data_IF_876602937678
#
_entry.id   IF_876602937678
#
_cell.length_a   1.000
_cell.length_b   1.000
_cell.length_c   1.000
_cell.angle_alpha   90.00
_cell.angle_beta   90.00
_cell.angle_gamma   90.00
#
_symmetry.space_group_name_H-M   'P 1'
#
loop_
_entity.id
_entity.type
_entity.pdbx_description
1 polymer ?
#
# COMPACT_ATOMS: atom_id res chain seq x y z
N UNK A 1 -23.03 -76.96 -8.84
CA UNK A 1 -24.65 -76.39 -8.42
C UNK A 1 -24.17 -75.21 -7.98
N UNK A 2 -24.59 -74.09 -8.35
CA UNK A 2 -24.45 -72.59 -8.95
C UNK A 2 -24.40 -71.70 -8.14
N UNK A 3 -24.30 -70.10 -8.57
CA UNK A 3 -24.68 -69.69 -9.83
C UNK A 3 -24.14 -68.08 -9.68
N UNK A 4 -23.43 -67.61 -10.61
CA UNK A 4 -23.57 -66.41 -11.87
C UNK A 4 -24.12 -65.76 -11.43
N UNK A 5 -23.84 -64.14 -11.33
CA UNK A 5 -24.11 -63.58 -12.76
C UNK A 5 -23.23 -62.28 -12.84
N UNK A 6 -22.43 -62.38 -13.55
CA UNK A 6 -22.73 -60.98 -14.80
C UNK A 6 -22.71 -59.56 -15.07
N UNK A 7 -21.59 -58.87 -15.68
CA UNK A 7 -21.55 -58.08 -16.94
C UNK A 7 -22.04 -56.46 -16.12
N UNK A 8 -21.15 -55.06 -16.42
CA UNK A 8 -21.26 -55.16 -17.79
C UNK A 8 -20.21 -53.80 -17.56
N UNK A 9 -19.74 -53.74 -19.09
CA UNK A 9 -18.60 -52.55 -19.75
C UNK A 9 -19.69 -51.67 -20.02
N UNK A 10 -18.96 -50.25 -19.86
CA UNK A 10 -19.28 -49.08 -20.52
C UNK A 10 -18.21 -47.63 -20.50
N UNK A 11 -17.51 -48.06 -22.02
CA UNK A 11 -17.09 -46.64 -22.60
C UNK A 11 -16.20 -45.64 -21.23
N UNK A 12 -15.15 -45.54 -21.50
CA UNK A 12 -14.32 -44.26 -21.12
C UNK A 12 -13.57 -43.63 -22.93
N UNK A 13 -14.33 -42.91 -23.47
CA UNK A 13 -13.97 -42.44 -24.56
C UNK A 13 -14.62 -41.12 -24.10
N UNK A 14 -13.78 -39.84 -24.66
CA UNK A 14 -14.36 -38.73 -24.64
C UNK A 14 -13.85 -37.71 -23.67
N UNK A 15 -12.27 -36.85 -23.82
CA UNK A 15 -12.12 -35.95 -23.06
C UNK A 15 -10.72 -35.84 -23.81
N UNK A 16 -10.75 -34.96 -24.88
CA UNK A 16 -9.83 -34.66 -25.80
C UNK A 16 -10.67 -33.74 -26.85
N UNK A 17 -11.06 -32.96 -27.04
CA UNK A 17 -11.55 -32.10 -27.97
C UNK A 17 -12.52 -30.72 -26.90
N UNK A 18 -11.35 -29.59 -26.41
CA UNK A 18 -12.50 -28.66 -26.42
C UNK A 18 -11.40 -27.29 -26.10
N UNK A 19 -10.25 -27.05 -27.19
CA UNK A 19 -9.45 -26.17 -27.48
C UNK A 19 -9.31 -25.78 -28.62
N UNK A 20 -10.03 -25.94 -29.59
CA UNK A 20 -10.27 -25.08 -30.84
C UNK A 20 -11.64 -24.98 -30.71
N UNK A 21 -12.45 -23.71 -31.09
CA UNK A 21 -13.22 -23.37 -31.81
C UNK A 21 -14.07 -22.15 -30.82
N UNK A 22 -13.62 -20.50 -30.65
CA UNK A 22 -14.03 -19.43 -30.58
C UNK A 22 -13.48 -18.64 -31.29
N UNK A 23 -13.18 -18.34 -32.82
CA UNK A 23 -12.43 -17.36 -33.73
C UNK A 23 -14.44 -17.38 -34.27
N UNK A 24 -14.58 -15.92 -35.47
CA UNK A 24 -15.61 -15.60 -35.66
C UNK A 24 -17.25 -15.33 -34.81
N UNK A 25 -17.27 -13.98 -34.04
CA UNK A 25 -18.25 -13.39 -34.58
C UNK A 25 -18.02 -12.17 -34.75
N UNK A 26 -17.59 -11.15 -35.85
CA UNK A 26 -17.73 -10.07 -35.69
C UNK A 26 -18.50 -9.46 -36.75
N UNK A 27 -19.84 -8.68 -36.21
CA UNK A 27 -20.38 -7.61 -36.69
C UNK A 27 -21.19 -6.90 -35.51
N UNK A 28 -20.20 -5.17 -35.76
CA UNK A 28 -21.33 -4.31 -35.04
C UNK A 28 -21.18 -2.89 -36.53
N UNK A 29 -21.78 -2.40 -37.20
CA UNK A 29 -22.40 -1.30 -38.08
C UNK A 29 -21.72 -0.52 -37.24
N UNK A 30 -20.83 0.22 -37.42
CA UNK A 30 -20.71 1.67 -37.15
C UNK A 30 -21.50 2.59 -38.25
N UNK A 31 -22.26 3.83 -37.55
CA UNK A 31 -22.14 5.10 -38.65
C UNK A 31 -21.31 5.91 -38.44
N UNK A 32 -21.08 7.01 -39.81
CA UNK A 32 -20.45 7.62 -39.25
C UNK A 32 -21.00 8.72 -38.66
N UNK A 33 -19.70 9.42 -37.69
CA UNK A 33 -19.92 10.77 -37.22
C UNK A 33 -18.81 11.78 -37.82
N UNK A 34 -18.91 13.09 -38.15
CA UNK A 34 -17.96 14.25 -38.91
C UNK A 34 -16.83 14.51 -38.08
N UNK A 35 -15.63 14.62 -38.59
CA UNK A 35 -14.72 14.83 -37.57
C UNK A 35 -14.74 16.53 -36.96
N UNK A 36 -14.69 16.16 -35.86
CA UNK A 36 -14.72 17.74 -35.27
C UNK A 36 -13.09 18.07 -35.19
N UNK A 37 -12.42 19.10 -36.07
CA UNK A 37 -11.14 19.34 -35.58
C UNK A 37 -10.89 20.21 -34.29
N UNK A 38 -9.71 19.19 -33.47
CA UNK A 38 -9.57 19.97 -32.53
C UNK A 38 -9.14 21.50 -32.74
N UNK A 39 -9.01 22.42 -32.04
CA UNK A 39 -8.31 23.61 -31.64
C UNK A 39 -7.04 23.14 -31.67
N UNK A 40 -5.89 23.62 -33.05
CA UNK A 40 -4.22 23.61 -33.26
C UNK A 40 -3.90 24.45 -32.07
N UNK A 41 -3.56 24.20 -30.83
CA UNK A 41 -2.79 24.41 -29.40
C UNK A 41 -1.59 24.54 -30.14
N UNK A 42 -0.39 25.03 -30.55
CA UNK A 42 1.13 25.05 -30.42
C UNK A 42 1.30 25.00 -29.08
N UNK A 43 1.92 23.93 -28.50
CA UNK A 43 2.63 23.78 -27.19
C UNK A 43 3.70 24.09 -27.87
N UNK A 44 5.01 24.61 -27.13
CA UNK A 44 6.28 24.73 -27.61
C UNK A 44 6.74 23.26 -27.62
N UNK A 45 7.36 22.86 -28.35
CA UNK A 45 8.17 21.68 -28.08
C UNK A 45 9.22 21.39 -27.46
N UNK A 46 9.45 21.56 -26.17
CA UNK A 46 10.72 21.40 -25.16
C UNK A 46 11.83 20.34 -25.70
N UNK A 47 12.60 20.85 -26.32
CA UNK A 47 13.70 19.61 -26.42
C UNK A 47 14.06 18.94 -25.36
N UNK A 48 13.38 17.63 -25.21
CA UNK A 48 13.82 16.94 -24.18
C UNK A 48 14.95 16.17 -25.21
N UNK A 49 16.23 16.37 -24.80
CA UNK A 49 17.46 15.85 -25.61
C UNK A 49 17.42 14.38 -24.60
N UNK A 50 17.12 13.31 -25.34
CA UNK A 50 16.89 11.92 -25.19
C UNK A 50 18.81 11.20 -25.32
N UNK A 51 18.94 11.51 -24.02
CA UNK A 51 20.48 10.83 -23.49
C UNK A 51 20.14 9.53 -23.46
N UNK A 52 21.22 9.02 -24.11
CA UNK A 52 21.32 7.18 -23.69
C UNK A 52 21.18 7.00 -21.92
N UNK A 53 20.19 7.29 -21.38
CA UNK A 53 20.37 6.88 -19.91
C UNK A 53 20.32 5.56 -19.48
N UNK A 54 21.65 5.10 -19.38
CA UNK A 54 22.25 4.30 -18.64
C UNK A 54 21.04 3.64 -17.17
N UNK A 55 20.61 2.02 -17.08
CA UNK A 55 19.55 2.15 -15.46
C UNK A 55 19.65 3.28 -14.79
N UNK A 56 18.91 3.70 -14.27
CA UNK A 56 18.84 5.12 -13.11
C UNK A 56 19.11 3.96 -11.80
N UNK A 57 20.56 4.35 -11.61
CA UNK A 57 20.97 3.68 -10.34
C UNK A 57 19.94 4.15 -8.64
N UNK A 58 19.65 2.80 -8.74
CA UNK A 58 18.14 2.96 -7.62
C UNK A 58 18.83 4.14 -6.61
N UNK A 59 17.91 4.83 -6.40
CA UNK A 59 18.41 6.23 -5.42
C UNK A 59 18.61 5.08 -3.39
N UNK A 60 18.34 4.21 -2.90
CA UNK A 60 18.16 3.90 -2.14
C UNK A 60 19.45 3.19 -1.94
N UNK A 61 20.12 3.34 -3.14
CA UNK A 61 21.63 2.82 -2.81
C UNK A 61 22.62 4.16 -2.32
N UNK A 62 21.77 5.23 -2.89
CA UNK A 62 22.81 6.38 -2.05
C UNK A 62 22.35 7.08 -0.92
N UNK A 63 21.35 6.33 -0.01
CA UNK A 63 21.10 6.91 1.29
C UNK A 63 21.73 6.41 1.79
N UNK A 64 22.33 6.86 3.31
CA UNK A 64 23.18 6.07 4.07
C UNK A 64 22.25 4.97 4.99
N UNK A 65 23.30 3.68 5.36
CA UNK A 65 22.48 3.13 6.23
C UNK A 65 21.45 3.04 7.19
N UNK A 66 20.03 2.55 6.91
CA UNK A 66 18.99 2.76 7.88
C UNK A 66 19.47 2.59 9.51
N UNK A 67 19.18 3.61 10.67
CA UNK A 67 19.09 2.70 11.69
C UNK A 67 18.71 1.55 11.96
N UNK A 68 19.52 0.59 12.59
CA UNK A 68 18.49 -1.06 12.79
C UNK A 68 17.60 -0.49 13.42
N UNK A 69 16.26 -1.49 13.05
CA UNK A 69 15.31 -1.80 13.95
C UNK A 69 15.24 -2.09 15.22
N UNK A 70 14.67 -1.74 16.37
CA UNK A 70 14.42 -2.02 17.88
C UNK A 70 13.12 -2.64 18.15
N UNK A 71 12.84 -3.54 18.57
CA UNK A 71 11.77 -4.46 19.15
C UNK A 71 11.90 -3.78 20.80
N UNK A 72 10.83 -3.05 20.92
CA UNK A 72 10.84 -2.34 21.81
C UNK A 72 9.79 -3.21 23.03
N UNK A 73 10.11 -3.31 24.05
CA UNK A 73 9.51 -4.04 25.41
C UNK A 73 8.64 -2.97 25.94
N UNK A 74 7.21 -3.11 25.97
CA UNK A 74 5.77 -2.15 26.34
C UNK A 74 5.10 -3.01 27.41
N UNK A 75 4.31 -2.51 28.23
CA UNK A 75 3.39 -2.34 28.91
C UNK A 75 2.28 -3.62 28.17
N UNK A 76 1.85 -4.79 28.48
CA UNK A 76 0.35 -4.75 28.29
C UNK A 76 -0.40 -4.30 27.71
N UNK A 77 -0.73 -4.35 26.36
CA UNK A 77 -1.64 -3.18 26.22
C UNK A 77 -2.86 -2.91 26.13
N UNK A 78 -3.77 -2.34 26.85
CA UNK A 78 -5.23 -2.30 27.61
C UNK A 78 -6.09 -3.28 26.94
N UNK A 79 -6.37 -4.37 27.87
CA UNK A 79 -6.95 -5.30 27.33
C UNK A 79 -8.57 -4.95 26.51
N UNK A 80 -8.89 -5.36 25.51
CA UNK A 80 -9.74 -4.82 24.82
C UNK A 80 -11.49 -4.62 25.50
N UNK A 81 -11.56 -5.08 26.40
CA UNK A 81 -12.64 -4.77 27.68
C UNK A 81 -12.37 -3.85 28.83
N UNK A 82 -11.49 -3.68 28.92
CA UNK A 82 -11.22 -2.76 30.16
C UNK A 82 -10.64 -0.65 29.41
N UNK A 83 -11.05 -0.81 27.81
CA UNK A 83 -11.03 0.46 27.20
C UNK A 83 -12.48 1.68 27.77
N UNK A 84 -12.19 2.19 28.55
CA UNK A 84 -13.18 3.28 29.20
C UNK A 84 -14.12 3.43 29.40
N UNK A 85 -15.40 3.04 29.44
CA UNK A 85 -16.94 3.03 29.19
C UNK A 85 -17.55 4.62 28.57
N UNK A 86 -17.31 4.48 27.54
CA UNK A 86 -17.84 5.65 26.66
C UNK A 86 -17.05 6.09 25.69
N UNK A 87 -16.14 6.00 25.40
CA UNK A 87 -14.93 6.40 24.43
C UNK A 87 -15.11 5.35 23.27
N UNK A 88 -15.66 3.95 23.61
CA UNK A 88 -15.44 3.03 22.27
C UNK A 88 -16.52 3.30 21.15
N UNK A 89 -16.19 3.58 20.30
CA UNK A 89 -16.54 2.83 19.28
C UNK A 89 -16.66 1.77 18.81
N UNK A 90 -17.04 0.67 19.59
CA UNK A 90 -16.92 -0.70 18.96
C UNK A 90 -17.34 -1.06 17.43
N UNK A 91 -17.06 -0.38 16.33
CA UNK A 91 -16.99 -0.55 14.95
C UNK A 91 -17.37 -1.64 14.54
N UNK A 92 -16.94 -2.68 14.76
CA UNK A 92 -17.14 -4.04 14.48
C UNK A 92 -16.21 -5.45 14.97
N UNK A 93 -16.96 -6.39 14.75
CA UNK A 93 -15.61 -7.60 15.62
C UNK A 93 -15.05 -7.29 14.28
N UNK A 94 -13.49 -7.39 14.95
CA UNK A 94 -12.57 -7.54 14.16
C UNK A 94 -11.86 -5.89 13.97
N UNK A 95 -12.41 -5.21 14.31
CA UNK A 95 -11.45 -3.62 14.42
C UNK A 95 -12.18 -2.82 15.48
N UNK A 96 -11.32 -2.37 16.19
CA UNK A 96 -11.42 -1.53 17.62
C UNK A 96 -11.00 0.03 17.06
N UNK A 97 -11.78 1.12 17.37
CA UNK A 97 -11.54 2.32 16.80
C UNK A 97 -12.16 3.40 18.12
N UNK A 98 -11.10 4.07 18.60
CA UNK A 98 -11.36 4.90 19.21
C UNK A 98 -10.46 6.62 18.24
N UNK A 99 -10.88 7.85 19.39
CA UNK A 99 -10.32 9.04 18.74
C UNK A 99 -8.61 8.84 19.13
N UNK A 100 -8.29 8.84 17.75
CA UNK A 100 -6.62 9.22 17.32
C UNK A 100 -5.98 7.26 17.26
N UNK A 101 -6.90 6.45 17.55
CA UNK A 101 -6.22 4.85 17.70
C UNK A 101 -7.30 4.54 16.42
N UNK A 102 -6.77 3.07 15.74
CA UNK A 102 -7.55 1.86 15.43
C UNK A 102 -6.89 1.01 16.10
N UNK A 103 -7.02 -0.27 16.22
CA UNK A 103 -6.37 -1.60 16.23
C UNK A 103 -7.30 -2.90 15.86
N UNK A 104 -6.19 -3.39 14.73
CA UNK A 104 -6.49 -4.63 14.04
C UNK A 104 -6.24 -5.82 14.66
N UNK A 105 -6.91 -6.21 15.37
CA UNK A 105 -6.59 -8.02 15.67
C UNK A 105 -6.09 -9.11 14.73
N UNK A 106 -4.90 -9.20 14.29
CA UNK A 106 -4.24 -10.19 13.68
C UNK A 106 -3.56 -11.35 14.12
N UNK A 107 -3.36 -11.84 12.64
CA UNK A 107 -2.02 -13.46 13.23
C UNK A 107 -0.76 -13.09 11.72
N UNK A 108 0.22 -13.34 12.49
CA UNK A 108 1.07 -13.47 11.36
C UNK A 108 1.09 -15.14 10.80
N UNK A 109 1.40 -14.87 9.38
CA UNK A 109 0.63 -15.81 8.56
C UNK A 109 2.51 -16.66 8.20
N UNK A 110 3.47 -15.47 7.77
CA UNK A 110 4.75 -16.35 7.17
C UNK A 110 5.70 -15.59 8.27
N UNK A 111 6.59 -16.25 8.84
CA UNK A 111 8.17 -15.51 9.67
C UNK A 111 9.24 -15.64 8.47
N UNK A 112 9.23 -15.81 7.29
CA UNK A 112 10.26 -15.78 6.35
C UNK A 112 9.83 -15.44 5.10
N UNK A 113 10.60 -15.14 4.20
CA UNK A 113 10.32 -14.26 2.80
C UNK A 113 9.96 -15.09 1.75
N UNK A 114 8.75 -15.12 1.61
CA UNK A 114 8.28 -15.63 0.10
C UNK A 114 9.07 -15.86 -0.60
N UNK A 115 9.49 -17.00 -1.67
CA UNK A 115 10.13 -16.50 -2.79
C UNK A 115 9.98 -15.49 -4.10
N UNK A 116 8.53 -15.15 -3.91
CA UNK A 116 8.13 -14.26 -4.74
C UNK A 116 8.03 -12.50 -4.43
N UNK A 117 7.59 -12.46 -2.73
CA UNK A 117 8.39 -11.09 -2.74
C UNK A 117 6.95 -11.00 -1.59
N UNK A 118 7.49 -10.01 -0.51
CA UNK A 118 6.32 -9.37 0.09
C UNK A 118 5.45 -8.59 0.06
N UNK A 119 4.48 -8.53 -0.79
CA UNK A 119 3.52 -7.69 -1.37
C UNK A 119 2.74 -7.10 -0.58
N UNK A 120 2.24 -7.90 0.48
CA UNK A 120 1.42 -7.27 1.67
C UNK A 120 1.51 -7.40 3.21
N UNK A 121 1.48 -6.42 3.93
CA UNK A 121 1.77 -6.58 4.69
C UNK A 121 1.06 -7.40 5.96
N UNK A 122 -0.23 -6.71 5.57
CA UNK A 122 -1.69 -7.28 5.77
C UNK A 122 -2.83 -7.34 5.05
N UNK A 123 -3.62 -8.95 5.23
CA UNK A 123 -4.52 -8.49 4.39
C UNK A 123 -5.93 -9.09 4.95
N UNK A 124 -7.03 -9.06 4.76
CA UNK A 124 -7.89 -9.35 5.23
C UNK A 124 -8.42 -11.25 5.53
N UNK A 125 -8.99 -11.23 6.25
CA UNK A 125 -9.20 -13.12 6.53
C UNK A 125 -10.19 -13.64 4.85
N UNK A 126 -9.25 -14.42 4.71
CA UNK A 126 -9.66 -14.89 2.96
C UNK A 126 -8.52 -14.17 2.21
N UNK A 127 -7.94 -13.52 2.51
CA UNK A 127 -7.07 -12.91 1.57
C UNK A 127 -5.62 -13.46 0.73
N UNK A 128 -4.67 -12.95 0.70
CA UNK A 128 -3.89 -13.12 -0.04
C UNK A 128 -2.63 -13.87 0.45
N UNK A 129 -2.61 -14.78 1.55
CA UNK A 129 -2.18 -15.53 2.92
C UNK A 129 -0.39 -15.39 2.29
N UNK A 130 -0.38 -16.15 0.75
CA UNK A 130 1.09 -16.44 0.46
C UNK A 130 1.68 -15.66 0.66
N UNK A 131 1.39 -14.21 0.08
CA UNK A 131 2.35 -13.17 -0.28
C UNK A 131 2.12 -12.42 0.88
N UNK A 132 1.26 -12.36 2.12
CA UNK A 132 0.89 -11.62 2.99
C UNK A 132 1.70 -12.11 4.67
N UNK A 133 2.18 -10.78 5.18
CA UNK A 133 2.86 -11.01 6.66
C UNK A 133 2.11 -11.37 7.51
N UNK A 134 0.40 -10.79 7.22
CA UNK A 134 -0.40 -10.79 8.32
C UNK A 134 -1.68 -11.28 7.72
N UNK A 135 -2.57 -12.05 8.46
CA UNK A 135 -3.90 -12.00 8.15
C UNK A 135 -4.89 -11.00 9.24
N UNK A 136 -5.63 -10.03 9.15
CA UNK A 136 -6.91 -9.68 10.20
C UNK A 136 -7.15 -10.98 10.66
N UNK A 137 -8.43 -10.72 11.86
CA UNK A 137 -9.57 -11.93 11.99
C UNK A 137 -11.04 -11.79 11.36
N UNK A 138 -11.54 -10.50 10.48
CA UNK A 138 -12.17 -10.11 10.08
C UNK A 138 -11.83 -9.93 8.30
N UNK A 139 -12.98 -10.79 7.61
CA UNK A 139 -13.10 -10.59 6.13
C UNK A 139 -13.96 -9.43 5.46
N UNK A 140 -14.53 -8.28 6.51
CA UNK A 140 -15.15 -7.11 6.26
C UNK A 140 -14.57 -5.93 5.98
N UNK A 141 -13.66 -5.65 4.79
CA UNK A 141 -13.21 -4.35 4.46
C UNK A 141 -13.61 -3.15 4.97
N UNK A 142 -15.08 -2.97 4.52
CA UNK A 142 -16.03 -1.91 4.90
C UNK A 142 -16.13 -1.40 6.02
N UNK A 143 -15.66 -2.44 7.12
CA UNK A 143 -15.64 -2.10 8.52
C UNK A 143 -14.56 -1.54 8.89
N UNK A 144 -13.68 -2.19 8.28
CA UNK A 144 -11.92 -1.88 8.32
C UNK A 144 -11.77 -0.25 7.70
N UNK A 145 -12.40 0.25 6.87
CA UNK A 145 -12.21 1.21 6.68
C UNK A 145 -13.07 2.23 7.41
N UNK A 146 -14.49 2.04 7.40
CA UNK A 146 -15.14 2.91 8.89
C UNK A 146 -14.30 2.92 10.17
N UNK A 147 -14.08 1.83 10.74
CA UNK A 147 -12.98 2.34 11.94
C UNK A 147 -11.73 2.90 11.91
N UNK A 148 -11.14 3.27 10.91
CA UNK A 148 -10.28 4.15 10.38
C UNK A 148 -10.80 5.50 9.75
N UNK A 149 -11.68 5.98 9.67
CA UNK A 149 -12.12 6.60 9.52
C UNK A 149 -12.86 7.62 10.80
N UNK A 150 -13.57 6.60 11.45
CA UNK A 150 -13.92 6.71 12.89
C UNK A 150 -13.15 7.06 13.96
N UNK A 151 -11.88 6.55 14.09
CA UNK A 151 -10.70 6.20 14.75
C UNK A 151 -9.74 7.40 14.60
N UNK A 152 -9.76 7.41 13.20
CA UNK A 152 -8.18 8.62 12.84
C UNK A 152 -8.64 9.91 12.16
N UNK A 153 -9.98 10.28 12.25
CA UNK A 153 -10.36 10.99 11.92
C UNK A 153 -10.36 11.66 10.30
N UNK A 154 -10.11 10.44 9.47
CA UNK A 154 -9.74 10.39 8.04
C UNK A 154 -11.05 10.54 7.16
N UNK A 155 -10.72 11.24 6.05
CA UNK A 155 -11.98 11.80 5.18
C UNK A 155 -12.22 10.85 3.43
N UNK A 156 -11.08 10.20 3.74
CA UNK A 156 -11.19 9.24 2.42
C UNK A 156 -11.09 9.94 1.38
N UNK A 157 -10.17 10.89 1.44
CA UNK A 157 -9.93 11.69 -0.02
C UNK A 157 -8.33 11.47 -0.44
N UNK A 158 -7.97 10.23 -0.58
CA UNK A 158 -6.60 9.34 -0.37
C UNK A 158 -6.90 9.21 -1.98
N UNK A 159 -5.70 8.64 -2.80
CA UNK A 159 -5.80 8.04 -4.09
C UNK A 159 -4.74 6.88 -4.29
N UNK A 160 -4.37 6.03 -4.04
CA UNK A 160 -2.94 4.32 -4.07
C UNK A 160 -2.60 4.82 -5.87
N UNK A 161 -1.25 4.20 -5.14
CA UNK A 161 -0.29 4.06 -6.64
C UNK A 161 -1.04 3.68 -7.59
N UNK A 162 -0.91 3.94 -8.85
CA UNK A 162 -1.31 2.49 -9.78
C UNK A 162 -0.36 1.74 -9.97
N UNK A 163 -1.03 0.32 -10.23
CA UNK A 163 -0.59 -0.42 -10.13
C UNK A 163 1.13 -0.54 -10.45
N UNK A 164 1.92 -1.58 -10.28
CA UNK A 164 3.38 -1.10 -10.74
C UNK A 164 4.08 0.06 -11.67
N UNK A 165 3.56 0.96 -11.22
CA UNK A 165 3.75 2.19 -11.19
C UNK A 165 5.23 2.75 -11.38
N UNK A 166 5.14 2.94 -9.73
CA UNK A 166 6.12 3.26 -8.64
C UNK A 166 5.86 4.63 -8.56
N UNK A 167 5.11 5.21 -9.09
CA UNK A 167 4.39 6.30 -8.51
C UNK A 167 4.22 6.20 -7.15
N UNK A 168 4.07 7.56 -6.48
CA UNK A 168 3.76 7.76 -5.03
C UNK A 168 2.71 7.50 -4.29
N UNK A 169 1.65 7.22 -3.82
CA UNK A 169 0.22 7.48 -3.09
C UNK A 169 0.17 9.02 -2.34
N UNK A 170 -1.14 9.30 -2.91
CA UNK A 170 -1.32 10.68 -2.05
C UNK A 170 -2.48 10.36 -0.55
N UNK A 171 -1.97 10.77 0.12
CA UNK A 171 -3.03 9.94 1.08
C UNK A 171 -2.52 10.78 2.92
N UNK A 172 -2.77 10.36 3.82
CA UNK A 172 -2.50 10.66 4.78
C UNK A 172 -1.83 9.60 5.50
N UNK A 173 -0.78 10.49 5.95
CA UNK A 173 0.21 9.46 7.04
C UNK A 173 -0.32 8.94 8.35
N UNK A 174 -0.52 7.36 8.00
CA UNK A 174 -0.77 6.85 9.34
C UNK A 174 0.40 6.25 9.86
N UNK A 175 0.77 5.97 10.98
CA UNK A 175 1.68 5.45 12.06
C UNK A 175 1.13 3.75 12.23
N UNK A 176 1.58 2.48 12.08
CA UNK A 176 1.43 1.47 12.07
C UNK A 176 2.04 0.77 12.65
N UNK A 177 1.83 -0.07 14.30
CA UNK A 177 3.15 -0.06 15.14
C UNK A 177 1.89 -2.23 15.18
N UNK A 178 3.30 -3.33 15.22
CA UNK A 178 2.32 -4.41 15.53
C UNK A 178 3.22 -4.34 17.20
N UNK A 179 2.26 -4.97 17.92
CA UNK A 179 1.99 -5.72 18.74
C UNK A 179 1.54 -6.72 19.04
N UNK A 180 2.52 -7.80 19.81
CA UNK A 180 2.56 -8.96 20.50
C UNK A 180 3.19 -9.59 21.77
N UNK A 181 3.14 -10.18 21.76
CA UNK A 181 3.23 -11.29 23.63
C UNK A 181 4.20 -12.01 23.06
N UNK A 182 5.72 -12.06 23.58
CA UNK A 182 6.57 -13.17 23.13
C UNK A 182 6.18 -14.23 24.09
N UNK A 183 6.97 -15.33 23.79
CA UNK A 183 7.12 -16.72 24.54
C UNK A 183 7.06 -16.25 26.16
N UNK A 184 8.21 -15.21 26.40
CA UNK A 184 8.49 -14.83 28.06
C UNK A 184 7.81 -13.90 28.89
N UNK A 185 6.22 -14.50 28.13
CA UNK A 185 4.92 -13.58 28.19
C UNK A 185 4.70 -12.02 28.20
N UNK A 186 6.21 -11.61 27.59
CA UNK A 186 6.58 -10.00 27.73
C UNK A 186 5.90 -9.66 26.51
N UNK A 187 5.26 -8.16 26.51
CA UNK A 187 4.70 -7.73 25.40
C UNK A 187 5.50 -6.91 24.79
N UNK A 188 5.94 -7.30 23.14
CA UNK A 188 6.84 -6.68 22.26
C UNK A 188 5.86 -5.50 21.48
N UNK A 189 6.77 -4.47 20.86
CA UNK A 189 6.35 -3.53 19.88
C UNK A 189 7.26 -3.18 18.70
N UNK A 190 6.89 -2.93 17.47
CA UNK A 190 8.37 -2.53 16.15
C UNK A 190 7.01 -1.63 15.41
N UNK A 191 7.50 -0.56 14.70
CA UNK A 191 6.89 -0.23 13.85
C UNK A 191 6.95 -1.27 12.38
N UNK A 192 5.66 -1.75 12.00
CA UNK A 192 5.23 -2.24 10.86
C UNK A 192 6.42 -2.74 9.71
N UNK A 193 6.53 -1.68 9.01
CA UNK A 193 7.84 -1.04 8.06
C UNK A 193 9.00 -1.62 8.52
N UNK A 194 9.76 -1.73 9.80
CA UNK A 194 10.65 -2.40 10.18
C UNK A 194 10.33 -4.22 9.93
N UNK A 195 9.68 -4.57 10.07
CA UNK A 195 8.99 -5.99 9.45
C UNK A 195 9.55 -6.23 7.94
N UNK A 196 10.02 -5.23 7.74
CA UNK A 196 10.13 -5.28 5.82
C UNK A 196 11.74 -5.23 5.78
N UNK A 197 11.87 -6.16 5.08
CA UNK A 197 13.61 -5.73 4.87
C UNK A 197 13.54 -5.63 2.91
N UNK A 198 14.23 -4.84 2.53
CA UNK A 198 14.86 -4.65 0.68
C UNK A 198 15.67 -5.86 0.32
N UNK A 199 15.12 -6.64 -0.04
CA UNK A 199 15.97 -8.07 -0.44
C UNK A 199 17.47 -7.61 -1.50
N UNK A 200 17.33 -6.28 -2.07
CA UNK A 200 18.12 -5.99 -2.97
C UNK A 200 19.83 -5.36 -2.52
N UNK A 201 19.03 -4.69 -1.10
CA UNK A 201 20.81 -4.20 -0.26
C UNK A 201 20.65 -4.95 1.13
N UNK A 202 19.77 -5.88 0.68
CA UNK A 202 20.04 -6.52 1.89
C UNK A 202 19.53 -5.63 3.42
N UNK A 203 18.72 -4.78 3.66
CA UNK A 203 18.95 -3.69 4.68
C UNK A 203 17.10 -3.70 5.05
N UNK A 204 17.03 -3.54 6.72
CA UNK A 204 15.65 -3.63 6.68
C UNK A 204 15.12 -2.25 6.82
N UNK A 205 13.56 -1.79 6.31
CA UNK A 205 13.69 -0.24 5.87
C UNK A 205 13.01 0.23 7.81
N UNK A 206 13.31 1.23 7.63
CA UNK A 206 13.10 2.30 9.51
C UNK A 206 11.66 2.42 9.55
N UNK A 207 11.61 3.43 10.98
CA UNK A 207 10.29 3.33 10.77
C UNK A 207 9.74 4.21 9.78
N UNK A 208 8.54 3.92 9.16
CA UNK A 208 8.13 4.74 8.04
C UNK A 208 6.63 4.92 8.30
N UNK A 209 5.82 6.10 8.00
CA UNK A 209 3.82 5.48 7.90
C UNK A 209 3.70 5.38 6.73
N UNK A 210 2.14 4.35 7.15
CA UNK A 210 2.02 4.05 5.73
C UNK A 210 0.85 4.96 5.10
N UNK A 211 0.38 5.43 3.98
CA UNK A 211 -0.25 6.12 3.12
C UNK A 211 -1.66 5.61 3.15
N UNK A 212 -2.83 6.11 4.01
CA UNK A 212 -3.77 5.76 4.02
C UNK A 212 -4.59 6.53 2.74
N UNK A 213 -5.11 5.58 2.13
CA UNK A 213 -5.71 6.58 0.81
C UNK A 213 -7.13 5.88 0.43
N UNK A 214 -8.00 4.77 1.84
CA UNK A 214 -8.96 4.68 2.27
C UNK A 214 -10.20 3.71 0.65
N UNK A 215 -9.15 3.04 -0.32
CA UNK A 215 -9.64 2.09 -1.12
C UNK A 215 -11.04 2.70 -2.15
N UNK A 216 -10.59 2.43 -3.10
CA UNK A 216 -11.92 2.62 -4.28
C UNK A 216 -13.06 1.97 -4.02
N UNK A 217 -14.10 2.57 -4.85
CA UNK A 217 -15.27 1.67 -4.88
C UNK A 217 -15.73 1.22 -6.68
N UNK A 218 -15.66 0.04 -7.09
CA UNK A 218 -16.01 -0.68 -8.16
C UNK A 218 -17.06 -0.97 -8.58
N UNK A 219 -17.00 -0.27 -10.08
CA UNK A 219 -18.50 -0.75 -10.63
C UNK A 219 -18.50 -2.02 -11.00
N UNK A 220 -19.20 -3.23 -10.51
CA UNK A 220 -19.61 -4.58 -11.23
C UNK A 220 -20.71 -4.75 -11.12
N UNK A 221 -20.21 -5.10 -13.39
CA UNK A 221 -21.50 -5.25 -14.03
C UNK A 221 -21.75 -7.14 -14.34
N UNK A 222 -22.68 -7.59 -13.72
CA UNK A 222 -23.14 -8.85 -13.80
C UNK A 222 -24.53 -8.98 -14.56
N UNK A 223 -23.98 -10.05 -15.47
CA UNK A 223 -25.30 -10.64 -16.09
C UNK A 223 -26.22 -11.31 -15.24
N UNK A 224 -27.37 -11.06 -15.14
CA UNK A 224 -27.98 -12.07 -14.39
C UNK A 224 -28.82 -13.31 -15.23
N UNK A 225 -29.44 -14.12 -14.93
CA UNK A 225 -30.28 -15.69 -15.70
C UNK A 225 -30.76 -15.42 -16.48
N UNK A 226 -31.29 -14.09 -16.49
CA UNK A 226 -32.81 -13.56 -17.69
C UNK A 226 -31.95 -12.76 -18.84
N UNK A 227 -30.72 -13.09 -18.69
CA UNK A 227 -29.84 -12.00 -19.22
C UNK A 227 -29.84 -10.51 -19.79
N UNK A 228 -30.41 -9.65 -18.43
CA UNK A 228 -30.23 -8.67 -17.85
C UNK A 228 -28.62 -7.99 -17.63
N UNK A 229 -28.39 -7.00 -17.43
CA UNK A 229 -27.37 -6.57 -16.69
C UNK A 229 -27.46 -6.16 -15.64
N UNK A 230 -26.87 -6.28 -14.19
CA UNK A 230 -27.05 -5.51 -13.18
C UNK A 230 -25.69 -4.69 -13.17
N UNK A 231 -26.19 -3.29 -12.48
CA UNK A 231 -24.51 -3.06 -12.33
C UNK A 231 -24.77 -2.63 -10.48
N UNK A 232 -23.60 -2.95 -9.70
CA UNK A 232 -23.55 -2.83 -8.87
C UNK A 232 -21.97 -2.43 -8.16
N UNK A 233 -22.52 -1.84 -7.20
CA UNK A 233 -21.05 -1.07 -6.36
C UNK A 233 -20.26 -2.02 -5.32
N UNK A 234 -18.92 -2.23 -5.64
CA UNK A 234 -17.90 -3.04 -4.61
C UNK A 234 -17.22 -2.42 -4.21
N UNK A 235 -16.97 -2.66 -2.72
CA UNK A 235 -15.73 -2.24 -2.07
C UNK A 235 -14.18 -3.00 -2.30
N UNK A 236 -13.62 -1.91 -3.70
CA UNK A 236 -12.45 -2.40 -3.70
C UNK A 236 -11.11 -3.66 -2.81
N UNK A 237 -11.30 -2.85 -1.56
CA UNK A 237 -10.88 -3.71 -0.44
C UNK A 237 -11.51 -4.81 -0.10
N UNK A 238 -12.71 -4.83 -0.42
CA UNK A 238 -13.47 -6.15 -0.05
C UNK A 238 -13.27 -7.69 -1.31
N UNK A 239 -12.71 -6.98 -2.12
CA UNK A 239 -12.28 -8.07 -3.33
C UNK A 239 -10.83 -8.40 -3.60
N UNK A 240 -10.07 -7.61 -3.54
CA UNK A 240 -8.79 -7.81 -3.39
C UNK A 240 -7.96 -7.98 -1.88
N UNK A 241 -8.91 -7.73 -0.46
CA UNK A 241 -8.35 -8.39 0.57
C UNK A 241 -7.30 -7.51 0.57
N UNK A 242 -6.29 -6.91 0.30
CA UNK A 242 -5.13 -6.51 0.80
C UNK A 242 -5.42 -5.00 2.00
N UNK A 243 -5.07 -5.29 2.91
CA UNK A 243 -5.37 -3.74 4.23
C UNK A 243 -3.93 -3.11 3.93
N UNK A 244 -2.83 -3.66 3.66
CA UNK A 244 -1.52 -2.91 4.18
C UNK A 244 -0.66 -3.23 3.06
N UNK A 245 -0.48 -2.62 2.25
CA UNK A 245 0.27 -3.19 1.26
C UNK A 245 1.79 -2.36 1.20
N UNK A 246 3.09 -3.13 0.75
CA UNK A 246 4.63 -2.96 0.28
C UNK A 246 4.46 -3.17 -1.02
N UNK A 247 3.96 -3.49 -1.82
CA UNK A 247 3.58 -2.93 -3.34
C UNK A 247 2.72 -1.79 -4.29
N UNK A 248 3.06 -1.44 -4.92
CA UNK A 248 1.89 -0.42 -5.83
C UNK A 248 0.24 -1.15 -6.18
N UNK A 249 -0.30 -1.46 -4.80
CA UNK A 249 -1.46 -1.71 -5.32
C UNK A 249 -2.62 -0.40 -4.95
N UNK A 250 -3.36 -0.18 -6.33
CA UNK A 250 -4.41 0.94 -5.99
C UNK A 250 -5.78 0.85 -5.35
N UNK A 251 -5.73 -0.33 -5.37
CA UNK A 251 -7.14 -0.62 -4.17
C UNK A 251 -6.69 -1.23 -3.00
N UNK A 252 -5.28 -1.19 -2.75
CA UNK A 252 -5.35 -1.57 -1.19
C UNK A 252 -6.18 -0.06 -0.02
N UNK A 253 -5.97 -0.22 1.35
CA UNK A 253 -6.58 0.47 2.07
C UNK A 253 -5.26 1.67 2.17
N UNK A 254 -3.90 1.17 3.05
CA UNK A 254 -3.42 1.56 3.37
C UNK A 254 -2.20 1.49 2.14
N UNK A 255 -1.45 2.40 1.43
CA UNK A 255 -0.66 1.89 0.57
C UNK A 255 1.11 2.34 0.95
N UNK A 256 1.88 2.07 -0.16
CA UNK A 256 3.29 1.37 0.34
C UNK A 256 3.86 2.57 0.84
N UNK A 257 4.48 2.86 1.66
CA UNK A 257 5.38 4.16 1.64
C UNK A 257 6.79 4.16 0.81
N UNK A 258 7.35 2.95 0.47
CA UNK A 258 8.43 2.37 -0.06
C UNK A 258 8.96 2.93 -1.53
N UNK A 259 10.29 4.07 -1.79
CA UNK A 259 10.20 4.25 -3.27
C UNK A 259 10.34 2.27 -3.63
N UNK A 260 10.53 2.57 -5.01
CA UNK A 260 10.86 1.60 -5.83
C UNK A 260 9.68 0.03 -5.69
N UNK A 261 8.51 0.98 -4.87
CA UNK A 261 7.01 0.02 -4.49
C UNK A 261 6.68 -0.47 -5.53
N UNK A 262 7.15 -0.79 -7.04
CA UNK A 262 6.43 -1.75 -8.30
C UNK A 262 7.63 -2.47 -9.06
N UNK A 263 7.87 -3.16 -7.70
CA UNK A 263 8.87 -4.20 -7.95
C UNK A 263 8.36 -5.00 -6.35
N UNK A 264 7.81 -5.95 -7.13
CA UNK A 264 7.30 -7.02 -5.59
C UNK A 264 8.23 -7.73 -5.43
N UNK A 265 9.31 -8.56 -5.95
CA UNK A 265 10.51 -9.47 -5.62
C UNK A 265 11.50 -8.50 -4.46
N UNK A 266 11.17 -6.78 -4.07
CA UNK A 266 11.86 -6.42 -3.97
C UNK A 266 11.95 -6.70 -2.38
N UNK A 267 11.07 -7.07 -2.10
CA UNK A 267 10.31 -7.32 -0.71
C UNK A 267 10.36 -8.28 -0.22
N UNK A 268 11.07 -8.29 1.43
CA UNK A 268 11.10 -9.57 2.33
C UNK A 268 10.88 -9.63 3.50
N UNK A 269 10.29 -10.40 4.40
CA UNK A 269 10.11 -10.71 5.51
C UNK A 269 11.22 -10.55 6.20
N UNK A 270 11.84 -9.40 7.52
CA UNK A 270 12.93 -9.26 8.13
C UNK A 270 12.67 -9.99 9.02
N UNK A 271 13.03 -11.47 9.35
CA UNK A 271 12.83 -12.85 10.02
C UNK A 271 14.02 -12.35 10.91
N UNK A 272 14.74 -11.72 11.19
CA UNK A 272 15.41 -11.15 12.58
C UNK A 272 15.16 -11.05 13.45
N UNK A 273 13.05 -10.26 13.39
CA UNK A 273 12.20 -9.52 14.50
C UNK A 273 11.32 -9.83 14.31
N UNK A 274 10.82 -10.73 12.99
CA UNK A 274 9.31 -10.72 12.77
C UNK A 274 9.36 -12.47 13.63
N UNK A 275 8.05 -12.26 15.13
CA UNK A 275 7.29 -13.12 15.17
C UNK A 275 7.20 -14.19 14.40
N UNK A 276 6.95 -15.76 15.39
CA UNK A 276 7.05 -17.02 14.30
C UNK A 276 5.67 -16.60 13.67
N UNK A 277 5.69 -17.63 12.84
CA UNK A 277 3.90 -17.97 12.00
C UNK A 277 2.91 -18.28 13.12
N UNK A 278 1.70 -18.04 13.11
CA UNK A 278 1.15 -18.13 14.16
C UNK A 278 0.53 -17.24 15.34
N UNK A 279 1.65 -16.51 15.37
CA UNK A 279 1.88 -15.40 16.74
C UNK A 279 0.77 -14.48 16.50
N UNK A 280 -0.10 -14.21 17.58
CA UNK A 280 -1.38 -13.38 17.69
C UNK A 280 -0.79 -12.56 17.43
N UNK A 281 -0.92 -11.02 16.81
CA UNK A 281 -0.50 -9.75 16.72
C UNK A 281 -1.62 -8.49 16.69
N UNK A 282 -1.34 -7.30 17.15
CA UNK A 282 -2.32 -6.54 17.37
C UNK A 282 -1.29 -5.40 16.59
N UNK A 283 -2.22 -5.13 15.31
CA UNK A 283 -1.84 -3.75 14.56
C UNK A 283 -2.64 -2.58 14.92
N UNK A 284 -1.72 -1.24 15.62
CA UNK A 284 -2.02 -0.33 15.62
C UNK A 284 -1.98 0.96 15.22
N UNK A 285 -2.94 1.48 14.64
CA UNK A 285 -2.93 2.64 14.10
C UNK A 285 -3.22 3.65 14.36
N UNK A 286 -2.47 4.66 14.18
CA UNK A 286 -2.57 6.37 14.50
C UNK A 286 -2.14 7.13 13.13
N UNK A 287 -3.01 8.43 13.47
CA UNK A 287 -2.32 9.29 12.32
C UNK A 287 -1.31 10.30 13.07
N UNK A 288 -0.08 10.12 12.15
CA UNK A 288 0.68 11.35 12.70
C UNK A 288 0.97 12.20 11.75
N UNK A 289 1.82 13.24 12.40
CA UNK A 289 2.22 14.29 11.78
C UNK A 289 3.56 14.18 11.64
N UNK A 290 3.81 14.10 10.10
CA UNK A 290 5.25 14.93 9.64
C UNK A 290 5.89 15.91 9.49
N UNK A 291 7.28 16.03 9.41
CA UNK A 291 8.11 17.68 9.13
C UNK A 291 7.51 17.94 8.19
N UNK A 292 7.63 19.00 8.01
CA UNK A 292 8.07 20.14 6.93
C UNK A 292 7.22 19.51 5.83
N UNK A 293 5.46 20.37 5.97
CA UNK A 293 4.70 20.25 4.46
C UNK A 293 5.27 20.93 3.46
N UNK A 294 6.36 20.42 2.75
CA UNK A 294 6.85 20.71 1.51
C UNK A 294 5.57 20.85 1.01
N UNK A 295 5.64 22.45 -0.10
CA UNK A 295 4.49 22.56 -1.44
C UNK A 295 4.82 22.22 -2.53
N UNK A 296 4.57 21.11 -3.09
CA UNK A 296 4.82 20.98 -5.06
C UNK A 296 3.43 21.69 -5.43
N UNK A 297 4.01 22.43 -6.47
CA UNK A 297 3.78 23.34 -7.34
C UNK A 297 3.16 22.03 -8.49
N UNK A 298 2.81 22.47 -9.54
CA UNK A 298 1.82 21.94 -11.06
C UNK A 298 3.26 21.63 -11.61
N UNK A 299 4.33 22.70 -11.23
CA UNK A 299 5.34 22.79 -12.46
C UNK A 299 6.31 21.67 -11.83
N UNK A 300 6.15 21.33 -10.86
CA UNK A 300 6.96 20.30 -10.38
C UNK A 300 8.02 20.88 -9.24
N UNK A 301 8.02 22.21 -8.78
CA UNK A 301 8.88 23.00 -8.01
C UNK A 301 8.30 23.02 -6.51
N UNK A 302 9.35 22.37 -5.81
CA UNK A 302 9.57 22.06 -4.31
C UNK A 302 9.66 23.67 -3.66
N UNK A 303 8.85 23.69 -2.47
CA UNK A 303 8.75 24.95 -1.83
C UNK A 303 8.57 24.69 -0.32
N UNK A 304 9.20 25.69 0.27
CA UNK A 304 9.14 25.66 2.02
C UNK A 304 9.01 27.39 2.48
N UNK A 305 8.05 27.57 3.41
CA UNK A 305 7.40 28.89 3.91
C UNK A 305 7.37 29.69 2.29
N UNK A 306 6.49 29.59 1.63
CA UNK A 306 6.36 30.35 -0.01
C UNK A 306 7.98 30.60 -0.39
N UNK A 307 8.88 30.05 -0.46
CA UNK A 307 10.49 30.25 -0.93
C UNK A 307 10.36 29.02 -1.78
N UNK A 308 10.69 28.75 -3.34
CA UNK A 308 10.69 27.40 -4.10
C UNK A 308 12.82 27.64 -3.89
N UNK A 309 12.55 25.84 -3.40
CA UNK A 309 14.17 25.47 -2.97
C UNK A 309 15.02 24.77 -4.00
N UNK A 310 15.91 25.17 -3.79
CA UNK A 310 17.18 24.81 -4.92
C UNK A 310 17.75 23.41 -4.19
N UNK A 311 18.37 22.31 -4.71
CA UNK A 311 18.82 21.19 -4.11
C UNK A 311 19.67 21.51 -2.70
N UNK A 312 20.57 22.02 -2.55
CA UNK A 312 21.27 22.87 -1.64
C UNK A 312 20.14 23.15 -0.16
N UNK A 313 19.42 23.83 -0.51
CA UNK A 313 18.63 23.83 0.95
C UNK A 313 17.73 23.04 0.93
N UNK A 314 17.24 22.43 -0.42
CA UNK A 314 16.52 21.25 0.42
C UNK A 314 17.06 19.98 1.02
N UNK A 315 18.33 19.41 0.76
CA UNK A 315 18.86 18.71 1.71
C UNK A 315 19.77 19.00 2.52
N UNK A 316 20.22 20.58 3.20
CA UNK A 316 19.67 21.12 4.81
C UNK A 316 18.42 21.19 5.41
N UNK A 317 17.86 21.77 4.63
CA UNK A 317 15.83 21.32 5.12
C UNK A 317 15.56 20.13 5.74
N UNK A 318 16.12 18.96 5.08
CA UNK A 318 15.33 17.18 5.04
C UNK A 318 17.05 17.03 6.20
N UNK A 319 17.82 17.42 6.20
CA UNK A 319 19.40 17.00 7.45
C UNK A 319 18.74 17.61 8.80
N UNK A 320 17.84 18.82 8.65
CA UNK A 320 17.62 19.11 9.44
C UNK A 320 16.22 18.47 10.60
N UNK A 321 15.07 18.40 9.59
CA UNK A 321 14.24 17.49 10.25
C UNK A 321 14.34 16.38 10.36
N UNK A 322 15.39 15.31 9.84
CA UNK A 322 16.00 13.99 9.99
C UNK A 322 16.01 13.52 11.70
N UNK A 323 16.76 14.75 12.03
CA UNK A 323 17.11 14.97 13.20
C UNK A 323 16.03 15.12 14.87
N UNK A 324 14.68 15.46 14.39
CA UNK A 324 13.73 15.74 15.12
C UNK A 324 12.55 14.64 14.93
N UNK A 325 12.51 13.96 14.19
CA UNK A 325 11.67 12.97 13.86
C UNK A 325 12.14 11.25 13.69
N UNK A 326 11.22 10.35 14.86
CA UNK A 326 11.68 9.30 14.82
C UNK A 326 11.46 8.15 13.06
N UNK A 327 10.06 8.98 12.58
CA UNK A 327 9.82 8.65 11.41
C UNK A 327 10.84 9.01 10.45
N UNK A 328 11.28 8.31 9.32
CA UNK A 328 11.88 8.44 8.41
C UNK A 328 11.39 9.40 7.44
N UNK A 329 10.73 10.26 7.28
CA UNK A 329 9.63 10.69 6.08
C UNK A 329 9.21 12.11 6.71
N UNK A 330 9.01 12.77 5.15
CA UNK A 330 8.54 14.48 5.18
C UNK A 330 7.06 14.47 4.46
N UNK A 331 6.38 15.24 4.60
CA UNK A 331 5.10 15.65 4.15
C UNK A 331 5.45 16.42 2.92
N UNK A 332 4.92 16.29 1.55
CA UNK A 332 4.55 16.57 0.43
C UNK A 332 3.14 16.97 0.69
N UNK A 333 3.00 18.29 0.39
CA UNK A 333 1.62 19.22 0.62
C UNK A 333 1.44 18.84 -0.90
N UNK A 334 0.14 18.40 -1.64
CA UNK A 334 0.38 18.69 -2.90
C UNK A 334 -1.17 18.73 -3.31
N UNK A 335 -1.68 19.64 -4.47
CA UNK A 335 -2.73 20.20 -4.64
C UNK A 335 -3.65 19.02 -5.53
N UNK A 336 -5.05 18.65 -5.09
CA UNK A 336 -5.53 17.09 -6.01
C UNK A 336 -5.55 17.68 -7.38
N UNK A 337 -5.30 19.05 -8.10
CA UNK A 337 -5.02 19.21 -9.50
C UNK A 337 -3.58 19.13 -9.71
N UNK A 338 -2.85 18.98 -8.76
CA UNK A 338 -1.71 18.56 -9.54
C UNK A 338 -1.19 17.44 -10.17
N UNK A 339 -0.60 17.29 -11.33
CA UNK A 339 -0.46 16.11 -12.18
C UNK A 339 0.42 15.14 -11.48
N UNK A 340 -0.23 13.35 -11.27
CA UNK A 340 1.03 12.60 -11.21
C UNK A 340 2.49 12.23 -11.45
N UNK A 341 2.56 13.25 -12.88
CA UNK A 341 3.65 12.62 -13.02
C UNK A 341 4.83 13.73 -12.44
N UNK A 342 4.29 14.46 -11.77
CA UNK A 342 5.37 15.60 -10.90
C UNK A 342 5.79 14.65 -9.91
N UNK A 343 4.83 13.88 -9.23
CA UNK A 343 5.51 13.55 -7.80
C UNK A 343 6.40 12.45 -8.14
N UNK A 344 6.26 11.50 -8.96
CA UNK A 344 7.98 10.93 -9.39
C UNK A 344 9.51 11.79 -9.58
N UNK A 345 9.36 12.65 -10.19
CA UNK A 345 9.84 13.46 -10.57
C UNK A 345 10.58 14.36 -8.57
N UNK A 346 9.68 14.63 -7.99
CA UNK A 346 9.64 15.37 -6.81
C UNK A 346 10.37 14.02 -5.54
N UNK A 347 10.02 13.51 -6.22
CA UNK A 347 10.15 11.76 -5.05
C UNK A 347 11.60 11.67 -5.30
N UNK A 348 12.40 11.72 -6.53
CA UNK A 348 13.54 11.63 -6.79
C UNK A 348 14.45 12.18 -6.14
N UNK A 349 14.28 13.78 -6.37
CA UNK A 349 14.57 14.67 -5.75
C UNK A 349 14.76 14.78 -4.73
N UNK A 350 13.83 14.85 -3.62
CA UNK A 350 14.35 14.74 -2.43
C UNK A 350 15.04 13.04 -2.13
N UNK A 351 14.86 12.31 -2.47
CA UNK A 351 15.75 11.57 -2.36
C UNK A 351 17.25 11.76 -2.55
N UNK A 352 17.61 12.54 -3.52
CA UNK A 352 18.88 12.71 -3.58
C UNK A 352 19.24 14.05 -2.77
N UNK A 353 18.08 14.50 -2.22
CA UNK A 353 18.53 15.61 -1.17
C UNK A 353 18.71 14.74 0.15
N UNK A 354 18.08 13.85 0.63
CA UNK A 354 18.56 13.00 1.45
C UNK A 354 19.76 12.41 1.63
N UNK A 355 20.04 11.64 0.70
CA UNK A 355 21.40 11.28 -0.18
C UNK A 355 22.30 12.41 0.40
N UNK A 356 22.38 13.49 -0.37
CA UNK A 356 23.25 14.48 -0.08
C UNK A 356 23.43 14.86 1.32
N UNK A 357 22.23 15.01 2.33
CA UNK A 357 22.38 15.48 3.66
C UNK A 357 22.51 14.16 4.29
N UNK A 358 22.96 13.06 3.80
CA UNK A 358 23.60 11.70 4.60
C UNK A 358 22.56 11.36 5.48
N UNK A 359 21.41 11.31 5.20
CA UNK A 359 20.15 11.21 6.23
C UNK A 359 19.18 9.69 5.22
N UNK A 360 18.78 9.20 6.46
CA UNK A 360 17.25 8.18 5.68
C UNK A 360 16.45 8.97 5.74
N UNK A 361 15.76 9.22 4.60
CA UNK A 361 14.37 10.39 4.79
C UNK A 361 13.72 9.47 3.09
N UNK A 362 12.14 9.95 3.54
CA UNK A 362 11.56 9.72 2.07
C UNK A 362 10.48 10.35 2.42
N UNK A 363 9.30 10.74 0.99
CA UNK A 363 8.61 12.15 1.01
C UNK A 363 7.24 11.26 1.24
N UNK A 364 6.17 11.32 1.83
CA UNK A 364 4.67 11.13 1.80
C UNK A 364 4.04 12.45 1.30
N UNK A 365 2.90 11.82 0.35
CA UNK A 365 2.00 12.99 -0.55
C UNK A 365 1.18 13.09 0.09
N UNK A 366 0.82 14.19 0.66
CA UNK A 366 -0.87 14.88 1.21
C UNK A 366 -1.64 15.15 0.16
N UNK A 367 -2.51 15.26 0.26
CA UNK A 367 -3.35 15.91 -1.01
C UNK A 367 -4.36 17.01 0.02
N UNK A 368 -4.07 18.69 -1.04
CA UNK A 368 -5.23 19.51 -0.25
C UNK A 368 -6.45 19.21 -1.48
N UNK A 369 -6.90 20.21 -0.93
CA UNK A 369 -8.27 20.82 -1.96
C UNK A 369 -7.77 21.62 -2.97
#
# INVERSE_FOLDING_TARGET
MPASHRRTIIRRAGLLLCLLGLLLVTFIIAAPEPPMRPPQIAAPLAMIGLLAAGEPIDPLLRLPEPPKPVVAQIAAPPSAPELVPGSQVHCAPGADARHGLVMLPAEFVIDRGPVDGLEVLLCLDGGKTHESLAKTRTSNGALVKAACIAGLGLDGSGAGSPEASNLPARGWPVRTVAWWQADDGGWRSVDATCLVRDRINDKAYPPLPFVYTGSRMHEIRQRRPDGTEQVSQRFALDLIKSVIVNFDEPDALFASPFPRSNDDQRFEVNSAICPPAGTPVWFALTRTDLPGPLLLGADGALSFSGKILDDPALAELIGGWAKDTTLRAVAVTVAKTTPRTVDGVARERLLNAAATAKVWMVPIFVPVE
#
